data_IF_758015976343
#
_entry.id   IF_758015976343
#
_cell.length_a   1.000
_cell.length_b   1.000
_cell.length_c   1.000
_cell.angle_alpha   90.00
_cell.angle_beta   90.00
_cell.angle_gamma   90.00
#
_symmetry.space_group_name_H-M   'P 1'
#
loop_
_entity.id
_entity.type
_entity.pdbx_description
1 polymer ?
#
# COMPACT_ATOMS: atom_id res chain seq x y z
N UNK A 1 8.50 -0.09 10.33
CA UNK A 1 6.99 -0.49 8.86
C UNK A 1 6.76 -1.53 8.81
N UNK A 2 7.95 -2.72 8.63
CA UNK A 2 7.78 -3.86 8.41
C UNK A 2 7.06 -4.67 9.64
N UNK A 3 7.85 -4.44 10.46
CA UNK A 3 7.66 -5.38 11.85
C UNK A 3 6.06 -5.14 12.32
N UNK A 4 5.52 -4.27 11.85
CA UNK A 4 4.25 -3.36 12.52
C UNK A 4 3.19 -4.00 11.49
N UNK A 5 3.54 -4.40 10.13
CA UNK A 5 2.94 -5.51 9.08
C UNK A 5 2.83 -6.88 9.67
N UNK A 6 3.84 -6.93 9.97
CA UNK A 6 3.61 -8.87 10.80
C UNK A 6 2.86 -8.83 11.78
N UNK A 7 3.02 -7.97 13.03
CA UNK A 7 2.52 -7.96 13.89
C UNK A 7 0.88 -8.58 13.81
N UNK A 8 0.31 -9.41 14.40
CA UNK A 8 -0.93 -9.81 14.21
C UNK A 8 -2.26 -9.05 14.80
N UNK A 9 -1.72 -8.36 15.94
CA UNK A 9 -2.76 -7.13 16.48
C UNK A 9 -3.22 -5.86 15.65
N UNK A 10 -1.97 -5.28 14.72
CA UNK A 10 -2.18 -4.61 14.13
C UNK A 10 -2.96 -5.35 12.54
N UNK A 11 -4.00 -4.06 12.28
CA UNK A 11 -4.29 -4.30 11.07
C UNK A 11 -4.17 -3.37 10.06
N UNK A 12 -4.06 -2.21 10.28
CA UNK A 12 -3.83 -1.08 9.30
C UNK A 12 -2.34 -0.41 9.71
N UNK A 13 -1.80 0.00 8.93
CA UNK A 13 0.00 0.91 8.94
C UNK A 13 -0.12 2.51 8.39
N UNK A 14 -0.32 3.32 8.38
CA UNK A 14 -0.05 4.63 7.80
C UNK A 14 1.59 4.89 7.79
N UNK A 15 2.09 4.32 6.63
CA UNK A 15 3.31 5.18 6.46
C UNK A 15 3.87 6.05 5.87
N UNK A 16 3.75 6.73 6.64
CA UNK A 16 3.50 8.93 6.06
C UNK A 16 4.76 9.49 6.59
N UNK A 17 5.28 10.41 5.19
CA UNK A 17 6.20 11.65 5.50
C UNK A 17 6.42 12.25 4.50
N UNK A 18 7.73 13.10 4.76
CA UNK A 18 7.88 14.15 3.42
C UNK A 18 8.02 13.33 1.87
N UNK A 19 8.45 13.67 1.29
CA UNK A 19 9.01 13.41 -0.48
C UNK A 19 10.25 12.63 -0.16
N UNK A 20 10.91 11.58 -0.74
CA UNK A 20 12.13 11.01 -1.10
C UNK A 20 12.25 9.80 0.55
N UNK A 21 11.03 9.31 1.29
CA UNK A 21 11.43 8.88 2.49
C UNK A 21 10.90 7.18 1.68
N UNK A 22 10.99 6.98 0.64
CA UNK A 22 10.78 5.33 0.43
C UNK A 22 9.43 4.71 0.58
N UNK A 23 8.65 5.33 0.64
CA UNK A 23 7.40 4.84 0.63
C UNK A 23 6.82 4.00 -0.19
N UNK A 24 6.62 4.35 -1.30
CA UNK A 24 6.31 3.71 -2.73
C UNK A 24 6.80 2.25 -2.85
N UNK A 25 8.27 2.60 -2.59
CA UNK A 25 9.22 1.31 -2.61
C UNK A 25 8.77 0.15 -1.97
N UNK A 26 8.66 1.04 -0.19
CA UNK A 26 7.71 0.52 0.38
C UNK A 26 7.05 -0.82 0.88
N UNK A 27 6.08 0.22 -0.03
CA UNK A 27 5.00 -0.60 -0.58
C UNK A 27 4.65 -1.80 -1.51
N UNK A 28 5.45 -1.37 -2.61
CA UNK A 28 5.52 -2.41 -3.66
C UNK A 28 6.21 -3.65 -3.17
N UNK A 29 7.32 -3.37 -2.18
CA UNK A 29 8.05 -4.76 -1.92
C UNK A 29 7.69 -5.40 -0.80
N UNK A 30 6.37 -4.97 0.34
CA UNK A 30 5.30 -5.52 0.97
C UNK A 30 4.75 -6.17 0.34
N UNK A 31 3.64 -5.33 -0.69
CA UNK A 31 2.97 -6.65 -1.22
C UNK A 31 3.74 -7.47 -2.30
N UNK A 32 4.92 -7.38 -3.00
CA UNK A 32 5.31 -8.63 -3.31
C UNK A 32 6.05 -9.83 -1.90
N UNK A 33 6.44 -9.32 -1.17
CA UNK A 33 6.69 -10.23 0.08
C UNK A 33 5.28 -11.11 0.77
N UNK A 34 4.46 -10.14 1.02
CA UNK A 34 2.66 -10.51 1.54
C UNK A 34 2.46 -11.37 0.45
N UNK A 35 2.50 -11.60 -1.08
CA UNK A 35 1.55 -12.41 -1.80
C UNK A 35 2.56 -13.57 -1.66
N UNK A 36 3.63 -13.66 -1.40
CA UNK A 36 4.61 -15.11 -1.05
C UNK A 36 4.58 -15.74 0.36
N UNK A 37 4.10 -14.69 1.02
CA UNK A 37 3.88 -15.20 1.96
C UNK A 37 2.62 -15.97 2.24
N UNK A 38 1.46 -15.85 1.51
CA UNK A 38 0.28 -16.10 1.24
C UNK A 38 0.50 -17.66 0.52
N UNK A 39 1.49 -17.64 -0.81
CA UNK A 39 1.33 -18.87 -1.43
C UNK A 39 2.10 -19.54 -0.40
N UNK A 40 3.13 -19.72 0.54
CA UNK A 40 3.68 -20.51 1.35
C UNK A 40 2.95 -21.07 2.19
N UNK A 41 2.11 -19.85 3.44
CA UNK A 41 1.07 -20.55 4.12
C UNK A 41 0.10 -21.39 4.02
N UNK A 42 -0.40 -20.80 2.55
CA UNK A 42 -1.77 -21.76 2.25
C UNK A 42 -1.58 -22.62 1.11
N UNK A 43 0.32 -23.44 1.02
CA UNK A 43 0.58 -24.09 0.34
C UNK A 43 -0.13 -23.97 -1.26
N UNK A 44 0.74 -22.91 -1.88
CA UNK A 44 -0.58 -22.31 -3.03
C UNK A 44 -0.04 -23.12 -4.18
N UNK A 45 -0.56 -24.02 -4.80
CA UNK A 45 0.26 -24.45 -6.29
C UNK A 45 0.16 -23.48 -7.62
N UNK A 46 1.24 -23.86 -8.50
CA UNK A 46 0.87 -23.09 -9.58
C UNK A 46 -0.47 -23.12 -10.66
N UNK A 47 -0.95 -22.32 -11.09
CA UNK A 47 -2.44 -22.89 -11.67
C UNK A 47 -2.80 -21.71 -12.30
N UNK A 48 -3.89 -22.09 -13.33
CA UNK A 48 -4.01 -21.67 -14.23
C UNK A 48 -4.48 -19.72 -14.66
N UNK A 49 -5.17 -19.85 -13.39
CA UNK A 49 -6.21 -19.01 -12.56
C UNK A 49 -5.66 -18.56 -11.71
N UNK A 50 -5.12 -17.34 -11.31
CA UNK A 50 -4.16 -17.29 -10.28
C UNK A 50 -5.31 -16.70 -9.82
N UNK A 51 -5.06 -16.74 -7.84
CA UNK A 51 -5.74 -16.37 -6.99
C UNK A 51 -5.62 -14.80 -6.50
N UNK A 52 -6.88 -13.93 -6.73
CA UNK A 52 -6.71 -12.46 -6.15
C UNK A 52 -6.52 -12.39 -4.59
N UNK A 53 -5.51 -12.41 -4.25
CA UNK A 53 -4.72 -11.74 -2.95
C UNK A 53 -4.86 -10.15 -2.63
N UNK A 54 -4.87 -9.71 -3.10
CA UNK A 54 -4.51 -8.51 -2.75
C UNK A 54 -5.20 -7.53 -4.05
N UNK A 55 -5.27 -6.06 -3.74
CA UNK A 55 -5.15 -5.15 -4.59
C UNK A 55 -3.93 -3.81 -4.23
N UNK A 56 -3.79 -3.24 -5.44
CA UNK A 56 -3.02 -2.35 -5.27
C UNK A 56 -3.48 -0.95 -6.18
N UNK A 57 -3.38 0.30 -5.22
CA UNK A 57 -4.23 1.29 -6.20
C UNK A 57 -3.51 2.92 -5.74
N UNK A 58 -4.10 4.07 -6.27
CA UNK A 58 -4.21 5.25 -6.09
C UNK A 58 -5.42 5.94 -6.24
N UNK A 59 -5.67 7.20 -5.89
CA UNK A 59 -6.60 8.28 -6.50
C UNK A 59 -7.17 7.73 -7.18
N UNK A 60 -6.05 7.91 -8.62
CA UNK A 60 -6.14 7.95 -10.01
C UNK A 60 -5.96 6.59 -10.83
N UNK A 61 -6.40 5.75 -11.31
CA UNK A 61 -5.49 5.02 -12.46
C UNK A 61 -3.99 4.59 -13.17
N UNK A 62 -4.22 6.20 -13.75
CA UNK A 62 -3.52 7.09 -14.64
C UNK A 62 -2.35 7.34 -13.84
N UNK A 63 -2.02 7.69 -12.29
CA UNK A 63 -1.23 8.24 -11.54
C UNK A 63 -0.70 6.58 -11.03
N UNK A 64 -1.16 5.78 -11.01
CA UNK A 64 -0.92 4.42 -10.38
C UNK A 64 0.30 3.99 -11.09
N UNK A 65 -0.59 3.64 -12.52
CA UNK A 65 0.27 3.46 -13.88
C UNK A 65 1.65 4.25 -14.26
N UNK A 66 1.95 5.51 -14.34
CA UNK A 66 3.04 6.28 -14.45
C UNK A 66 4.15 6.42 -12.69
N UNK A 67 3.21 6.13 -11.78
CA UNK A 67 4.23 5.81 -10.42
C UNK A 67 4.60 4.79 -9.86
N UNK A 68 3.63 4.24 -9.75
CA UNK A 68 3.50 3.25 -8.63
C UNK A 68 3.85 1.91 -9.01
N UNK A 69 3.48 1.58 -10.29
CA UNK A 69 3.30 0.13 -11.17
C UNK A 69 5.27 0.16 -11.68
N UNK A 70 5.33 1.69 -11.93
CA UNK A 70 6.97 2.05 -12.05
C UNK A 70 7.85 1.54 -11.61
N UNK A 71 7.41 1.74 -10.22
CA UNK A 71 8.12 1.65 -8.65
C UNK A 71 8.49 0.15 -8.91
N UNK A 72 7.24 -0.55 -9.23
CA UNK A 72 7.31 -2.26 -8.71
C UNK A 72 7.95 -2.77 -10.15
N UNK A 73 7.95 -2.34 -11.34
CA UNK A 73 8.54 -2.87 -12.11
C UNK A 73 10.54 -2.49 -12.04
N UNK A 74 10.86 -1.46 -10.95
CA UNK A 74 12.30 -1.23 -11.10
C UNK A 74 12.87 -1.88 -9.69
N UNK A 75 11.91 -1.95 -9.26
CA UNK A 75 12.25 -2.68 -7.98
C UNK A 75 12.49 -4.34 -7.29
N UNK A 76 10.91 -4.67 -8.20
CA UNK A 76 10.89 -5.94 -8.10
C UNK A 76 11.58 -7.16 -8.89
N UNK A 77 11.97 -8.18 -9.32
CA UNK A 77 12.81 -9.09 -10.36
C UNK A 77 11.66 -9.31 -10.82
N UNK A 78 12.10 -9.13 -12.73
CA UNK A 78 11.34 -9.26 -13.70
C UNK A 78 11.00 -10.20 -13.73
N UNK A 79 11.23 -11.43 -13.35
CA UNK A 79 11.32 -12.68 -13.46
C UNK A 79 10.73 -13.21 -12.53
N UNK A 80 10.04 -12.54 -11.86
CA UNK A 80 8.94 -12.99 -10.08
C UNK A 80 7.79 -12.61 -10.57
N UNK A 81 7.15 -12.07 -11.73
CA UNK A 81 5.76 -11.55 -11.77
C UNK A 81 5.91 -11.18 -13.30
N UNK A 82 4.41 -11.53 -13.63
CA UNK A 82 4.10 -10.82 -14.87
C UNK A 82 2.88 -9.87 -14.78
N UNK A 83 2.85 -9.79 -15.84
CA UNK A 83 1.52 -8.03 -15.55
C UNK A 83 0.71 -8.43 -17.06
N UNK A 84 -0.27 -8.14 -16.37
CA UNK A 84 -1.74 -8.70 -17.65
C UNK A 84 -2.57 -7.41 -17.28
N UNK A 85 -3.46 -7.57 -18.69
CA UNK A 85 -4.64 -7.03 -18.84
C UNK A 85 -4.27 -5.51 -18.54
N UNK A 86 -5.75 -4.38 -18.59
CA UNK A 86 -5.84 -3.27 -18.14
C UNK A 86 -7.26 -3.23 -17.60
N UNK A 87 -7.13 -2.87 -16.11
CA UNK A 87 -6.50 -2.34 -15.58
C UNK A 87 -5.03 -3.41 -15.08
N UNK A 88 -3.99 -3.13 -14.45
CA UNK A 88 -2.93 -4.22 -14.46
C UNK A 88 -3.13 -4.87 -13.72
N UNK A 89 -3.11 -6.96 -13.82
CA UNK A 89 -3.04 -7.89 -13.11
C UNK A 89 -2.17 -8.08 -13.37
N UNK A 90 -1.01 -8.14 -11.94
CA UNK A 90 0.17 -8.12 -11.05
C UNK A 90 0.22 -10.14 -11.24
N UNK A 91 0.72 -10.74 -11.97
CA UNK A 91 0.77 -12.58 -11.62
C UNK A 91 2.03 -12.88 -10.60
N UNK A 92 2.19 -13.45 -9.95
CA UNK A 92 3.25 -13.60 -9.27
C UNK A 92 3.14 -14.82 -8.96
N UNK A 93 4.19 -15.63 -9.49
CA UNK A 93 4.50 -16.99 -9.36
C UNK A 93 3.88 -18.09 -9.91
N UNK A 94 2.79 -17.79 -11.47
CA UNK A 94 1.88 -17.96 -11.28
C UNK A 94 0.98 -19.18 -10.38
N UNK A 95 0.57 -18.34 -9.18
CA UNK A 95 0.06 -18.93 -8.24
C UNK A 95 -1.45 -17.94 -7.97
N UNK A 96 -0.67 -16.73 -7.33
CA UNK A 96 -1.68 -15.17 -7.33
C UNK A 96 -1.42 -14.25 -7.94
N UNK A 97 -2.55 -12.99 -7.52
CA UNK A 97 -2.69 -12.05 -8.51
C UNK A 97 -2.61 -10.86 -7.70
N UNK A 98 -2.45 -9.75 -7.87
CA UNK A 98 -2.47 -8.32 -7.62
C UNK A 98 -2.93 -7.71 -8.08
N UNK A 99 -4.36 -7.40 -7.64
CA UNK A 99 -5.56 -6.82 -8.82
C UNK A 99 -5.40 -4.98 -8.73
N UNK A 100 -5.05 -4.05 -9.72
CA UNK A 100 -4.47 -2.86 -9.56
C UNK A 100 -5.81 -2.04 -10.03
N UNK A 101 -5.42 -0.63 -9.44
CA UNK A 101 -6.36 0.21 -10.13
C UNK A 101 -6.57 1.66 -9.53
N UNK A 102 -6.96 3.07 -10.13
CA UNK A 102 -7.51 4.11 -9.49
C UNK A 102 -8.78 3.70 -8.76
N UNK A 103 -9.26 4.25 -7.40
CA UNK A 103 -10.18 4.67 -6.89
C UNK A 103 -11.58 5.65 -6.99
N UNK A 104 -10.80 6.05 -8.46
CA UNK A 104 -11.57 7.31 -9.34
C UNK A 104 -12.65 6.63 -10.14
N UNK A 105 -12.19 5.18 -10.51
CA UNK A 105 -13.12 4.38 -11.38
C UNK A 105 -14.06 3.66 -11.03
N UNK A 106 -15.42 3.82 -11.50
CA UNK A 106 -16.64 3.00 -10.59
C UNK A 106 -16.61 1.47 -10.99
N UNK A 107 -15.78 1.30 -11.96
CA UNK A 107 -15.78 -0.13 -12.03
C UNK A 107 -14.77 -0.83 -11.94
N UNK A 108 -13.83 -0.38 -11.14
CA UNK A 108 -12.91 -0.88 -10.00
C UNK A 108 -13.63 -1.11 -8.78
N UNK A 109 -14.10 0.42 -8.10
CA UNK A 109 -14.88 0.02 -7.43
C UNK A 109 -15.76 -1.30 -6.94
N UNK A 110 -16.84 -1.07 -8.09
CA UNK A 110 -17.94 -2.37 -8.41
C UNK A 110 -17.18 -3.58 -7.76
N UNK A 111 -16.01 -3.76 -8.55
CA UNK A 111 -15.56 -5.02 -8.39
C UNK A 111 -15.23 -5.34 -6.74
N UNK A 112 -14.87 -4.47 -5.79
CA UNK A 112 -14.28 -4.54 -4.44
C UNK A 112 -15.81 -5.48 -4.06
N UNK A 113 -17.20 -4.99 -4.39
CA UNK A 113 -18.64 -5.67 -4.14
C UNK A 113 -18.34 -7.27 -3.27
N UNK A 114 -17.65 -8.06 -4.90
CA UNK A 114 -17.64 -9.34 -5.19
C UNK A 114 -16.26 -9.58 -4.55
N UNK A 115 -15.18 -8.75 -4.71
CA UNK A 115 -13.85 -9.40 -4.61
C UNK A 115 -13.30 -9.50 -3.21
N UNK A 116 -12.68 -10.72 -2.54
CA UNK A 116 -12.34 -10.89 -1.41
C UNK A 116 -9.97 -10.90 -1.39
N UNK A 117 -9.90 -10.44 -0.50
CA UNK A 117 -8.29 -9.84 -0.59
C UNK A 117 -8.00 -10.49 1.28
N UNK A 118 -6.83 -10.32 1.17
CA UNK A 118 -6.08 -10.64 2.34
C UNK A 118 -5.61 -9.11 2.32
N UNK A 119 -5.05 -8.33 1.55
CA UNK A 119 -4.76 -7.25 1.85
C UNK A 119 -4.98 -5.79 0.62
N UNK A 120 -4.51 -5.27 1.10
CA UNK A 120 -4.49 -3.39 -0.07
C UNK A 120 -2.79 -2.96 0.54
N UNK A 121 -2.88 -1.98 -0.71
CA UNK A 121 -1.96 -0.63 -0.33
C UNK A 121 -2.59 0.02 -1.41
N UNK A 122 -2.43 1.50 -0.67
CA UNK A 122 -3.64 2.61 -1.23
C UNK A 122 -2.23 3.28 -1.18
N UNK A 123 -1.42 4.25 -2.45
CA UNK A 123 -0.36 4.94 -2.20
C UNK A 123 -0.64 6.50 -2.60
N UNK A 124 0.01 7.58 -2.08
CA UNK A 124 -0.56 8.71 -1.49
C UNK A 124 -1.97 8.89 -1.35
N UNK A 125 -2.04 7.86 -0.24
CA UNK A 125 -4.08 7.78 0.35
C UNK A 125 -4.19 9.18 1.07
N UNK A 126 -3.83 9.79 1.15
CA UNK A 126 -4.42 11.61 1.26
C UNK A 126 -5.28 12.18 0.39
N UNK A 127 -5.40 11.73 -1.24
CA UNK A 127 -5.84 12.23 -1.85
C UNK A 127 -6.81 11.35 -2.00
N UNK A 128 -7.26 10.30 -1.33
CA UNK A 128 -8.26 9.34 -1.45
C UNK A 128 -9.49 9.65 -0.44
N UNK A 129 -10.58 9.29 -0.93
CA UNK A 129 -11.82 9.32 -0.20
C UNK A 129 -12.23 8.24 1.05
N UNK A 130 -12.70 8.85 2.10
CA UNK A 130 -12.84 7.38 3.20
C UNK A 130 -13.73 6.16 2.97
N UNK A 131 -14.70 6.33 2.40
CA UNK A 131 -15.74 5.70 1.58
C UNK A 131 -15.32 4.85 1.15
N UNK A 132 -14.62 5.14 0.14
CA UNK A 132 -13.96 3.99 -0.63
C UNK A 132 -13.08 2.93 -0.23
N UNK A 133 -12.54 3.73 0.82
CA UNK A 133 -11.07 2.92 1.90
C UNK A 133 -12.69 1.72 3.03
N UNK A 134 -13.18 2.26 2.97
CA UNK A 134 -14.57 1.60 3.49
C UNK A 134 -14.73 0.39 2.95
N UNK A 135 -15.12 0.43 1.92
CA UNK A 135 -15.14 -0.89 0.24
C UNK A 135 -14.03 -1.71 0.58
N UNK A 136 -13.15 -1.23 0.44
CA UNK A 136 -11.52 -2.06 0.61
C UNK A 136 -11.61 -2.54 1.50
N UNK A 137 -11.96 -1.99 2.81
CA UNK A 137 -11.81 -2.72 4.08
C UNK A 137 -12.63 -3.88 4.12
N UNK A 138 -13.98 -4.19 3.30
CA UNK A 138 -15.01 -4.83 3.74
C UNK A 138 -14.47 -6.18 2.39
N UNK A 139 -13.34 -6.21 2.07
CA UNK A 139 -13.29 -7.34 1.25
C UNK A 139 -11.79 -8.58 2.05
N UNK A 140 -11.70 -7.95 3.29
CA UNK A 140 -10.98 -8.82 4.24
C UNK A 140 -11.57 -10.18 4.66
N UNK A 141 -12.04 -11.12 3.62
CA UNK A 141 -12.61 -12.01 4.00
C UNK A 141 -12.47 -13.76 3.35
N UNK A 142 -10.80 -13.40 2.80
CA UNK A 142 -10.47 -14.22 1.68
C UNK A 142 -10.06 -15.43 2.59
N UNK A 143 -10.16 -16.45 2.29
CA UNK A 143 -10.60 -18.18 2.58
C UNK A 143 -9.66 -18.80 1.56
N UNK A 144 -8.81 -18.99 2.00
CA UNK A 144 -7.66 -20.04 0.32
C UNK A 144 -7.54 -21.71 1.83
N UNK A 145 -7.64 -22.63 0.86
CA UNK A 145 -7.18 -23.80 1.38
C UNK A 145 -7.90 -24.41 2.40
N UNK A 146 -9.66 -23.61 3.29
CA UNK A 146 -10.06 -23.60 4.82
C UNK A 146 -9.27 -22.71 5.69
N UNK A 147 -8.54 -22.11 5.02
CA UNK A 147 -7.50 -21.13 6.01
C UNK A 147 -7.42 -19.85 5.64
N UNK A 148 -8.37 -19.28 6.66
CA UNK A 148 -8.63 -17.38 6.56
C UNK A 148 -7.69 -16.62 6.72
N UNK A 149 -7.09 -15.73 6.09
CA UNK A 149 -6.47 -14.97 6.04
C UNK A 149 -6.50 -13.50 6.36
N UNK A 150 -6.34 -13.33 7.78
CA UNK A 150 -6.56 -12.02 8.44
C UNK A 150 -5.88 -10.61 7.51
N UNK A 151 -6.89 -9.91 7.41
CA UNK A 151 -6.78 -8.27 6.21
C UNK A 151 -5.58 -7.91 7.17
N UNK A 152 -5.19 -7.14 6.14
CA UNK A 152 -3.94 -6.15 6.21
C UNK A 152 -3.79 -4.79 4.96
N UNK A 153 -3.92 -3.88 6.18
CA UNK A 153 -4.28 -2.30 5.24
C UNK A 153 -3.24 -1.77 5.32
N UNK A 154 -2.02 -1.34 4.29
CA UNK A 154 -1.13 -0.12 3.79
C UNK A 154 -1.59 0.89 3.19
N UNK A 155 -1.27 2.37 4.01
CA UNK A 155 -1.29 3.55 3.33
C UNK A 155 0.06 4.23 3.51
N UNK A 156 0.24 4.77 2.46
CA UNK A 156 1.76 5.20 2.65
C UNK A 156 0.86 6.88 2.01
N UNK A 157 1.58 7.75 2.85
CA UNK A 157 0.71 9.72 2.59
C UNK A 157 2.43 10.20 2.57
N UNK A 158 1.71 11.83 2.27
CA UNK A 158 2.45 12.85 2.35
C UNK A 158 1.57 13.47 3.59
N UNK A 159 2.05 14.84 3.63
CA UNK A 159 1.48 15.54 4.79
C UNK A 159 0.07 16.88 4.44
N UNK A 160 -1.09 15.75 4.38
CA UNK A 160 -2.19 16.89 3.89
C UNK A 160 -3.44 16.18 4.89
N UNK A 161 -4.19 17.72 4.97
CA UNK A 161 -5.89 17.71 5.59
C UNK A 161 -6.49 16.02 5.22
N UNK A 162 -6.46 15.07 5.48
CA UNK A 162 -6.95 13.64 5.10
C UNK A 162 -7.84 12.84 6.71
N UNK A 163 -8.63 12.15 5.93
CA UNK A 163 -8.74 11.29 7.19
C UNK A 163 -8.19 10.35 7.66
N UNK A 164 -6.78 10.29 7.03
CA UNK A 164 -5.97 9.30 7.69
C UNK A 164 -5.09 10.02 8.64
N UNK A 165 -5.06 11.21 9.05
CA UNK A 165 -4.60 11.89 10.20
C UNK A 165 -5.74 11.37 11.46
N UNK A 166 -7.22 11.29 10.75
CA UNK A 166 -8.35 11.78 12.02
C UNK A 166 -8.08 9.61 12.43
N UNK A 167 -8.13 9.13 11.58
CA UNK A 167 -7.83 7.51 11.76
C UNK A 167 -6.19 6.77 12.44
N UNK A 168 -5.16 7.39 12.26
CA UNK A 168 -3.78 7.27 12.50
C UNK A 168 -3.25 7.87 13.87
N UNK A 169 -3.83 9.27 13.90
CA UNK A 169 -2.97 10.04 14.57
C UNK A 169 -3.93 10.33 15.95
N UNK A 170 -4.76 11.12 15.66
CA UNK A 170 -5.49 11.80 16.42
C UNK A 170 -6.18 11.18 17.54
N UNK A 171 -7.07 10.13 16.95
CA UNK A 171 -8.46 9.17 17.41
C UNK A 171 -8.04 7.89 16.76
N UNK A 172 -6.63 7.39 16.64
CA UNK A 172 -5.83 5.94 16.82
C UNK A 172 -7.04 4.69 17.23
N UNK A 173 -7.17 3.71 16.64
CA UNK A 173 -7.43 2.17 17.56
C UNK A 173 -6.72 1.71 18.04
N UNK A 174 -6.61 0.53 18.37
CA UNK A 174 -5.78 -0.43 18.89
C UNK A 174 -4.74 -0.55 17.73
N UNK A 175 -5.61 -1.18 16.76
CA UNK A 175 -4.89 -2.50 15.49
C UNK A 175 -4.51 -1.12 14.50
N UNK A 176 -4.41 -0.01 14.59
CA UNK A 176 -3.80 1.49 13.51
C UNK A 176 -2.66 1.47 14.23
N UNK A 177 -1.81 2.05 13.17
CA UNK A 177 -0.10 2.67 13.68
C UNK A 177 -0.06 3.40 12.60
N UNK A 178 0.08 4.74 13.13
CA UNK A 178 1.26 5.74 11.98
C UNK A 178 2.80 5.18 12.12
N UNK A 179 3.61 5.27 11.16
CA UNK A 179 5.01 5.60 11.21
C UNK A 179 5.27 6.43 10.50
N UNK A 180 6.18 7.27 10.59
CA UNK A 180 6.90 8.21 10.10
C UNK A 180 7.98 7.69 9.09
N UNK A 181 7.77 8.00 7.64
CA UNK A 181 8.70 7.82 6.89
C UNK A 181 9.68 8.87 6.94
N UNK A 182 10.86 8.53 7.39
CA UNK A 182 12.17 9.64 7.43
C UNK A 182 13.14 9.65 5.95
N UNK A 183 13.55 10.34 5.55
CA UNK A 183 14.50 10.62 4.22
C UNK A 183 15.75 9.49 4.41
N UNK A 184 16.40 9.47 5.88
CA UNK A 184 17.25 8.43 6.10
C UNK A 184 16.43 6.94 6.36
N UNK A 185 15.23 6.54 5.74
CA UNK A 185 14.41 5.30 5.90
C UNK A 185 15.17 4.75 4.07
N UNK A 186 15.39 5.77 3.12
CA UNK A 186 15.88 5.20 1.54
C UNK A 186 17.63 5.81 1.37
N UNK A 187 17.89 4.30 1.80
CA UNK A 187 19.52 3.43 1.50
C UNK A 187 20.49 4.02 0.55
N UNK A 188 19.04 4.76 -1.11
CA UNK A 188 19.82 4.84 -2.23
C UNK A 188 19.77 6.52 -2.51
N UNK A 189 19.43 7.27 -2.20
CA UNK A 189 19.30 8.73 -1.51
C UNK A 189 21.02 9.07 -1.60
N UNK A 190 21.27 9.59 -2.70
CA UNK A 190 22.79 10.39 -3.09
C UNK A 190 22.58 11.58 -1.73
N UNK A 191 24.03 12.08 -1.22
CA UNK A 191 24.18 12.77 -0.07
C UNK A 191 23.69 13.97 -0.94
N UNK A 192 23.85 14.74 -1.99
CA UNK A 192 23.22 15.76 -2.56
C UNK A 192 21.75 15.86 -2.53
N UNK A 193 20.98 14.60 -2.52
CA UNK A 193 19.33 14.53 -2.09
C UNK A 193 18.90 14.90 -0.80
N UNK A 194 19.88 14.61 -0.03
CA UNK A 194 19.22 14.57 1.26
C UNK A 194 19.48 16.30 1.37
N UNK A 195 20.55 17.08 1.34
CA UNK A 195 20.90 18.18 1.09
C UNK A 195 20.03 19.05 0.32
N UNK A 196 19.22 18.93 -1.14
CA UNK A 196 17.88 19.19 -1.79
C UNK A 196 16.76 19.15 -0.79
N UNK A 197 16.75 18.29 0.14
CA UNK A 197 15.70 17.43 0.60
C UNK A 197 15.54 18.66 2.08
N UNK A 198 16.63 18.55 2.48
CA UNK A 198 16.56 19.59 3.91
C UNK A 198 16.61 20.91 3.47
N UNK A 199 17.02 21.50 2.41
CA UNK A 199 16.63 23.08 2.01
C UNK A 199 14.82 23.40 1.31
N UNK A 200 14.29 22.35 0.84
CA UNK A 200 12.90 21.74 0.50
C UNK A 200 12.10 22.03 1.66
N UNK A 201 12.51 21.28 2.58
CA UNK A 201 11.69 20.83 3.69
C UNK A 201 12.09 22.07 5.36
N UNK A 202 12.72 22.79 5.25
CA UNK A 202 13.39 24.18 6.23
C UNK A 202 12.32 24.81 5.55
N UNK A 203 12.06 25.16 4.04
CA UNK A 203 11.53 25.80 3.41
C UNK A 203 10.16 26.00 3.96
N UNK A 204 9.12 24.68 3.78
CA UNK A 204 8.01 23.96 4.18
C UNK A 204 7.80 23.06 4.94
N UNK A 205 7.70 23.46 5.79
CA UNK A 205 7.06 23.45 7.72
C UNK A 205 6.98 21.79 7.93
N UNK A 206 8.00 21.49 8.81
CA UNK A 206 8.17 20.25 9.81
C UNK A 206 7.18 20.24 10.41
N UNK A 207 6.33 21.18 10.78
CA UNK A 207 5.57 21.53 11.75
C UNK A 207 3.89 21.29 11.63
N UNK A 208 3.53 20.91 10.58
CA UNK A 208 1.74 20.69 10.16
C UNK A 208 1.02 18.99 10.84
N UNK A 209 2.06 18.59 11.37
CA UNK A 209 1.35 17.16 12.29
C UNK A 209 1.27 17.68 13.49
N UNK A 210 2.21 18.68 14.14
CA UNK A 210 2.08 18.89 15.46
C UNK A 210 1.48 20.29 16.18
N UNK A 211 1.11 21.14 15.25
CA UNK A 211 0.90 22.63 15.87
C UNK A 211 -0.55 22.60 15.93
N UNK A 212 -1.50 21.58 15.83
CA UNK A 212 -3.05 21.60 16.27
C UNK A 212 -3.53 20.49 16.92
N UNK A 213 -2.98 20.07 17.85
CA UNK A 213 -3.70 19.17 19.14
C UNK A 213 -3.84 19.94 20.29
N UNK A 214 -5.29 20.30 20.67
CA UNK A 214 -5.68 21.02 22.33
C UNK A 214 -4.40 20.30 23.18
#
# INVERSE_FOLDING_TARGET
AWDALARGDIKEVLYGGAKGGGKSVFGCMWCFAKALEIINECQIAPRKHPIPVGFMGRKRGVDFTNTTLETWKRFIPVNMYEIKSKPAEIIIARRVKILTGGLDNSEVINKFNSAEYAFFFLDQAEEIDVQKVGELRATFRLIINGQKIPGKGLFTANPAPSFLKDEFILNPTPDRLFIQALPTDNHHLGPEYIEVLKDSITSHRQSRWYEEGP
#
